data_IF_031145592648
#
_entry.id   IF_031145592648
#
_cell.length_a   1.000
_cell.length_b   1.000
_cell.length_c   1.000
_cell.angle_alpha   90.00
_cell.angle_beta   90.00
_cell.angle_gamma   90.00
#
_symmetry.space_group_name_H-M   'P 1'
#
loop_
_entity.id
_entity.type
_entity.pdbx_description
1 polymer ?
#
# COMPACT_ATOMS: atom_id res chain seq x y z
N UNK A 1 25.65 -27.74 -5.03
CA UNK A 1 25.07 -27.17 -4.01
C UNK A 1 24.04 -26.00 -4.59
N UNK A 2 22.69 -26.06 -4.48
CA UNK A 2 21.87 -24.98 -4.57
C UNK A 2 22.32 -24.03 -3.70
N UNK A 3 22.86 -22.72 -4.55
CA UNK A 3 22.75 -21.53 -3.63
C UNK A 3 21.38 -21.36 -2.91
N UNK A 4 20.98 -20.92 -1.79
CA UNK A 4 19.13 -20.61 -1.65
C UNK A 4 18.98 -19.07 -2.51
N UNK A 5 18.27 -18.83 -3.65
CA UNK A 5 18.04 -18.17 -4.53
C UNK A 5 18.26 -16.61 -3.54
N UNK A 6 19.05 -16.24 -3.88
CA UNK A 6 19.31 -14.97 -2.92
C UNK A 6 18.51 -13.92 -3.22
N UNK A 7 17.42 -14.09 -2.77
CA UNK A 7 16.40 -12.58 -2.99
C UNK A 7 16.95 -11.62 -2.21
N UNK A 8 17.63 -10.39 -3.05
CA UNK A 8 17.85 -9.02 -2.43
C UNK A 8 17.15 -8.67 -1.02
N UNK A 9 17.53 -8.14 -0.06
CA UNK A 9 16.86 -7.38 1.23
C UNK A 9 15.84 -6.41 0.24
N UNK A 10 15.94 -5.58 0.09
CA UNK A 10 15.10 -4.68 -0.87
C UNK A 10 13.70 -4.99 -1.54
N UNK A 11 13.87 -6.56 -1.58
CA UNK A 11 12.55 -7.47 -1.99
C UNK A 11 11.95 -7.65 -1.12
N UNK A 12 12.55 -8.16 -0.05
CA UNK A 12 11.40 -8.22 0.84
C UNK A 12 10.87 -7.09 1.87
N UNK A 13 11.44 -5.94 1.94
CA UNK A 13 11.29 -4.91 2.68
C UNK A 13 10.24 -4.17 1.76
N UNK A 14 9.91 -4.58 0.38
CA UNK A 14 9.50 -4.12 -0.70
C UNK A 14 7.93 -4.91 -0.20
N UNK A 15 8.25 -6.40 -0.17
CA UNK A 15 6.96 -7.36 -0.01
C UNK A 15 6.32 -7.07 1.57
N UNK A 16 7.19 -6.62 2.50
CA UNK A 16 6.74 -6.01 4.03
C UNK A 16 5.70 -5.24 3.74
N UNK A 17 6.64 -3.74 3.13
CA UNK A 17 5.35 -2.72 2.89
C UNK A 17 4.26 -3.14 2.59
N UNK A 18 4.05 -3.56 1.04
CA UNK A 18 3.06 -3.70 0.77
C UNK A 18 2.13 -4.42 1.56
N UNK A 19 2.33 -5.65 2.08
CA UNK A 19 1.56 -6.19 2.91
C UNK A 19 1.33 -5.19 4.20
N UNK A 20 2.55 -4.42 4.66
CA UNK A 20 1.66 -3.84 5.58
C UNK A 20 0.46 -2.45 5.49
N UNK A 21 0.86 -2.14 4.32
CA UNK A 21 0.07 -1.17 3.57
C UNK A 21 -1.56 -1.85 3.11
N UNK A 22 -1.65 -2.99 2.87
CA UNK A 22 -2.95 -3.50 2.65
C UNK A 22 -3.32 -4.08 3.68
N UNK A 23 -2.63 -4.29 5.14
CA UNK A 23 -3.59 -4.79 6.21
C UNK A 23 -3.81 -3.40 6.73
N UNK A 24 -3.21 -2.46 6.83
CA UNK A 24 -3.57 -1.10 7.62
C UNK A 24 -5.01 -0.25 6.69
N UNK A 25 -4.81 -0.38 5.43
CA UNK A 25 -5.97 0.00 4.61
C UNK A 25 -7.00 -0.81 4.62
N UNK A 26 -7.12 -2.07 4.33
CA UNK A 26 -7.82 -3.22 4.76
C UNK A 26 -8.99 -2.91 6.66
N UNK A 27 -7.93 -2.80 7.23
CA UNK A 27 -8.55 -2.30 8.95
C UNK A 27 -8.82 -1.29 9.02
N UNK A 28 -8.08 -0.15 8.08
CA UNK A 28 -9.17 0.91 8.75
C UNK A 28 -9.98 1.28 7.99
N UNK A 29 -9.87 0.96 6.06
CA UNK A 29 -11.03 1.20 5.31
C UNK A 29 -12.44 0.54 5.90
N UNK A 30 -12.29 -1.27 6.49
CA UNK A 30 -13.46 -1.76 7.09
C UNK A 30 -14.12 -0.69 8.42
N UNK A 31 -13.10 -0.39 8.93
CA UNK A 31 -13.51 0.05 10.08
C UNK A 31 -14.27 1.41 9.61
N UNK A 32 -13.69 2.50 9.19
CA UNK A 32 -15.02 3.29 8.25
C UNK A 32 -16.24 3.00 7.57
N UNK A 33 -16.52 1.45 6.73
CA UNK A 33 -16.91 0.88 6.28
C UNK A 33 -18.26 0.54 7.51
N UNK A 34 -17.84 0.21 8.08
CA UNK A 34 -18.83 -0.30 9.65
C UNK A 34 -19.20 0.75 10.34
N UNK A 35 -18.34 2.03 10.46
CA UNK A 35 -18.67 2.85 11.27
C UNK A 35 -18.29 4.09 10.54
N UNK A 36 -19.59 4.75 9.49
CA UNK A 36 -19.07 5.81 8.43
C UNK A 36 -18.73 7.51 9.59
N UNK A 37 -19.41 7.08 11.06
CA UNK A 37 -18.92 8.50 11.69
C UNK A 37 -17.47 8.58 12.56
N UNK A 38 -17.13 7.58 12.27
CA UNK A 38 -15.50 7.07 12.93
C UNK A 38 -15.14 6.87 14.27
N UNK A 39 -16.63 6.59 14.69
CA UNK A 39 -16.27 6.53 16.33
C UNK A 39 -15.50 5.21 16.37
N UNK A 40 -15.33 4.46 15.96
CA UNK A 40 -15.00 2.92 15.80
C UNK A 40 -13.79 2.91 16.16
N UNK A 41 -12.39 4.33 15.39
CA UNK A 41 -11.40 4.82 14.86
C UNK A 41 -11.20 5.46 15.92
N UNK A 42 -12.23 6.14 16.81
CA UNK A 42 -11.83 7.45 17.71
C UNK A 42 -11.42 8.72 16.70
N UNK A 43 -12.54 8.91 15.56
CA UNK A 43 -11.99 9.89 15.06
C UNK A 43 -13.20 11.20 14.62
N UNK A 44 -12.57 12.16 15.07
CA UNK A 44 -13.80 12.99 14.98
C UNK A 44 -14.37 13.78 13.85
N UNK A 45 -15.29 13.54 13.69
CA UNK A 45 -16.41 14.11 12.57
C UNK A 45 -15.58 15.90 12.61
N UNK A 46 -15.53 16.33 13.57
CA UNK A 46 -15.02 17.83 13.10
C UNK A 46 -14.12 18.39 11.73
N UNK A 47 -13.28 16.72 11.46
CA UNK A 47 -12.06 16.86 10.84
C UNK A 47 -12.70 16.97 9.37
N UNK A 48 -14.24 16.52 9.26
CA UNK A 48 -14.58 16.60 8.11
C UNK A 48 -15.51 17.96 7.72
N UNK A 49 -15.54 19.14 8.55
CA UNK A 49 -16.05 20.20 8.27
C UNK A 49 -15.50 20.94 7.50
N UNK A 50 -14.13 20.95 6.95
CA UNK A 50 -13.01 21.60 6.21
C UNK A 50 -13.28 20.89 4.60
N UNK A 51 -13.84 19.41 4.68
CA UNK A 51 -14.64 18.38 3.42
C UNK A 51 -15.22 19.11 2.91
N UNK A 52 -15.55 18.50 1.89
CA UNK A 52 -16.54 17.95 0.45
C UNK A 52 -17.49 16.89 1.11
N UNK A 53 -16.95 16.30 2.22
CA UNK A 53 -17.08 14.75 2.72
C UNK A 53 -18.52 14.91 3.79
N UNK A 54 -19.93 14.05 4.18
CA UNK A 54 -20.36 14.50 4.89
C UNK A 54 -20.07 13.35 6.10
N UNK A 55 -19.72 12.18 5.72
CA UNK A 55 -19.30 11.08 6.37
C UNK A 55 -17.67 10.30 5.98
N UNK A 56 -17.24 9.45 6.75
CA UNK A 56 -16.32 8.92 6.25
C UNK A 56 -16.37 7.56 5.57
N UNK A 57 -17.60 7.65 4.88
CA UNK A 57 -18.08 6.45 4.09
C UNK A 57 -16.93 6.05 2.63
N UNK A 58 -17.28 7.66 1.79
CA UNK A 58 -16.32 7.94 0.95
C UNK A 58 -14.87 7.12 0.94
N UNK A 59 -14.03 8.27 2.36
CA UNK A 59 -12.50 8.08 2.06
C UNK A 59 -12.51 6.07 2.98
N UNK A 60 -13.46 5.54 3.24
CA UNK A 60 -13.40 4.24 4.04
C UNK A 60 -13.33 3.22 2.82
N UNK A 61 -14.50 3.44 1.38
CA UNK A 61 -14.06 2.92 0.31
C UNK A 61 -12.86 2.55 -0.35
N UNK A 62 -12.57 4.04 -0.95
CA UNK A 62 -11.16 4.34 -1.01
C UNK A 62 -10.12 3.57 -0.21
N UNK A 63 -10.25 3.83 1.05
CA UNK A 63 -9.07 3.47 1.99
C UNK A 63 -8.62 1.36 2.00
N UNK A 64 -10.32 1.00 1.52
CA UNK A 64 -10.43 -0.34 1.97
C UNK A 64 -9.95 -0.95 -0.04
N UNK A 65 -10.59 -0.50 -0.76
CA UNK A 65 -10.59 -1.11 -2.33
C UNK A 65 -9.00 -0.62 -2.64
N UNK A 66 -8.81 0.86 -2.92
CA UNK A 66 -7.59 0.88 -3.65
C UNK A 66 -6.13 1.09 -2.58
N UNK A 67 -6.34 1.18 -1.31
CA UNK A 67 -5.29 1.30 -0.90
C UNK A 67 -4.92 0.19 0.24
N UNK A 68 -6.39 -0.73 -0.01
CA UNK A 68 -6.36 -2.30 1.25
C UNK A 68 -6.19 -3.28 -0.01
N UNK A 69 -7.49 -3.50 -0.86
CA UNK A 69 -7.19 -4.73 -1.73
C UNK A 69 -6.31 -5.03 -2.75
N UNK A 70 -6.22 -3.48 -3.51
CA UNK A 70 -4.98 -3.40 -4.54
C UNK A 70 -3.51 -3.68 -3.81
N UNK A 71 -3.14 -2.99 -3.02
CA UNK A 71 -1.66 -3.58 -2.60
C UNK A 71 -1.54 -4.66 -2.66
N UNK A 72 -2.81 -5.40 -1.60
CA UNK A 72 -2.70 -7.15 -1.76
C UNK A 72 -2.68 -7.84 -2.93
N UNK A 73 -3.39 -7.06 -3.86
CA UNK A 73 -3.32 -7.96 -5.40
C UNK A 73 -1.59 -7.94 -5.96
N UNK A 74 -1.13 -6.90 -6.08
CA UNK A 74 0.75 -6.57 -5.98
C UNK A 74 1.58 -7.17 -5.22
N UNK A 75 1.22 -7.32 -3.84
CA UNK A 75 1.89 -8.19 -2.48
C UNK A 75 2.05 -9.52 -3.82
N UNK A 76 1.15 -10.26 -3.76
CA UNK A 76 0.90 -11.63 -4.71
C UNK A 76 1.46 -11.61 -5.52
N UNK A 77 1.27 -10.68 -6.80
CA UNK A 77 2.13 -10.56 -8.05
C UNK A 77 3.24 -10.36 -7.68
N UNK A 78 3.81 -9.96 -7.26
CA UNK A 78 5.20 -9.42 -6.88
C UNK A 78 5.98 -10.75 -6.24
N UNK A 79 5.45 -11.19 -5.11
CA UNK A 79 5.47 -12.80 -4.45
C UNK A 79 6.10 -13.76 -5.38
N UNK A 80 4.59 -13.98 -6.95
CA UNK A 80 4.73 -14.65 -8.02
C UNK A 80 5.94 -14.23 -9.07
N UNK A 81 6.39 -13.01 -9.13
CA UNK A 81 6.80 -12.87 -10.22
C UNK A 81 6.67 -12.56 -11.57
N UNK A 82 4.98 -11.95 -11.20
CA UNK A 82 4.44 -11.41 -12.30
C UNK A 82 5.18 -10.09 -13.06
N UNK A 83 4.94 -9.88 -14.49
CA UNK A 83 5.62 -8.95 -14.92
C UNK A 83 5.13 -7.51 -14.65
N UNK A 84 3.46 -7.82 -13.87
CA UNK A 84 2.79 -6.17 -13.69
C UNK A 84 2.63 -6.11 -12.79
N UNK A 85 3.04 -6.96 -11.87
CA UNK A 85 3.91 -6.76 -10.58
C UNK A 85 4.41 -4.97 -10.24
N UNK A 86 5.61 -5.04 -10.93
CA UNK A 86 6.34 -4.05 -11.02
C UNK A 86 5.66 -2.07 -10.85
N UNK A 87 4.87 -2.63 -12.41
CA UNK A 87 3.33 -1.18 -12.86
C UNK A 87 2.47 -0.80 -11.47
N UNK A 88 2.10 -2.10 -10.71
CA UNK A 88 1.26 -2.55 -9.79
C UNK A 88 2.07 -1.24 -8.33
N UNK A 89 3.08 -2.03 -8.05
CA UNK A 89 3.91 -1.35 -7.22
C UNK A 89 4.00 0.10 -7.16
N UNK A 90 4.36 0.65 -8.34
CA UNK A 90 4.66 2.20 -8.76
C UNK A 90 3.20 2.60 -8.30
N UNK A 91 2.18 2.28 -8.98
CA UNK A 91 0.78 2.76 -8.96
C UNK A 91 0.01 2.46 -7.44
N UNK A 92 0.30 1.38 -7.00
CA UNK A 92 0.04 1.58 -5.27
C UNK A 92 1.01 2.79 -4.53
N UNK A 93 2.17 2.69 -4.79
CA UNK A 93 2.96 3.75 -4.21
C UNK A 93 2.65 5.47 -4.91
N UNK A 94 2.50 5.57 -5.85
CA UNK A 94 1.62 7.11 -6.49
C UNK A 94 0.70 7.09 -5.73
N UNK A 95 -0.58 6.30 -5.74
CA UNK A 95 -2.03 6.45 -4.86
C UNK A 95 -1.85 6.35 -3.38
N UNK A 96 -0.97 5.62 -2.56
CA UNK A 96 -0.69 6.02 -1.33
C UNK A 96 -0.15 7.56 -1.15
N UNK A 97 0.83 8.51 -2.24
CA UNK A 97 1.21 9.56 -1.70
C UNK A 97 0.34 10.41 -2.59
N UNK A 98 -0.56 10.42 -3.16
CA UNK A 98 -1.70 10.95 -3.80
C UNK A 98 -3.00 11.20 -2.45
N UNK A 99 -3.15 10.53 -1.78
CA UNK A 99 -3.86 10.11 -0.77
C UNK A 99 -3.60 10.69 0.44
N UNK A 100 -2.01 10.57 1.11
CA UNK A 100 -2.17 11.85 2.32
C UNK A 100 -1.90 13.05 1.49
N UNK A 101 -1.43 13.41 0.64
CA UNK A 101 -1.52 14.76 -0.01
C UNK A 101 -3.15 15.50 0.17
N UNK A 102 -4.05 14.41 -0.56
CA UNK A 102 -5.34 15.03 -0.80
C UNK A 102 -6.03 14.99 0.99
N UNK A 103 -5.96 13.98 1.74
CA UNK A 103 -6.12 14.18 2.59
C UNK A 103 -5.50 15.34 3.82
N UNK A 104 -4.21 15.54 4.10
CA UNK A 104 -3.68 17.15 4.42
C UNK A 104 -4.33 18.04 3.60
N UNK A 105 -4.88 18.54 2.28
CA UNK A 105 -5.41 19.76 1.52
C UNK A 105 -6.61 19.56 2.23
N UNK A 106 -6.95 18.33 2.78
CA UNK A 106 -8.95 18.64 2.94
C UNK A 106 -9.00 18.37 4.57
N UNK A 107 -8.18 18.04 5.22
CA UNK A 107 -8.71 17.90 6.84
C UNK A 107 -7.43 18.35 7.53
N UNK A 108 -6.27 19.20 6.75
CA UNK A 108 -5.49 19.72 7.36
C UNK A 108 -4.09 18.71 7.98
N UNK A 109 -3.41 19.41 8.55
CA UNK A 109 -1.92 18.33 8.95
C UNK A 109 -1.99 18.10 10.29
N UNK A 110 -2.38 16.87 10.80
CA UNK A 110 -2.35 16.46 12.29
C UNK A 110 -1.08 15.76 12.58
N UNK A 111 -0.45 16.28 13.89
CA UNK A 111 1.08 15.44 14.08
C UNK A 111 0.42 14.62 15.27
N UNK A 112 -0.65 14.35 15.82
CA UNK A 112 -1.08 13.26 16.64
C UNK A 112 -2.40 12.54 16.34
N UNK A 113 -2.16 11.00 16.20
CA UNK A 113 -1.11 10.75 15.52
C UNK A 113 -0.36 10.73 14.31
N UNK A 114 0.74 10.82 14.13
CA UNK A 114 1.56 11.34 12.74
C UNK A 114 1.11 10.65 11.93
N UNK A 115 -0.03 9.58 11.48
CA UNK A 115 -0.25 8.76 10.62
C UNK A 115 0.01 9.59 9.41
N UNK A 116 -0.09 10.47 9.13
CA UNK A 116 -0.19 11.27 7.68
C UNK A 116 1.58 11.49 7.29
N UNK A 117 2.29 11.70 8.17
CA UNK A 117 3.74 11.16 8.13
C UNK A 117 4.47 10.16 7.59
N UNK A 118 3.35 9.04 8.47
CA UNK A 118 3.92 7.50 8.80
C UNK A 118 3.88 6.97 6.91
N UNK A 119 2.74 7.04 6.92
CA UNK A 119 2.32 6.69 5.58
C UNK A 119 2.69 7.32 4.34
N UNK A 120 2.72 8.60 4.22
CA UNK A 120 3.37 9.46 3.30
C UNK A 120 4.98 8.95 3.53
N UNK A 121 6.10 8.71 3.92
CA UNK A 121 6.93 7.70 3.86
C UNK A 121 6.97 6.44 2.95
N UNK A 122 5.99 5.84 3.92
CA UNK A 122 5.62 4.12 3.44
C UNK A 122 5.57 4.46 1.68
N UNK A 123 4.63 5.50 1.35
CA UNK A 123 4.89 5.68 -0.42
C UNK A 123 6.25 5.82 -1.01
N UNK A 124 6.12 6.74 -0.47
CA UNK A 124 8.32 7.19 -1.04
C UNK A 124 9.13 6.31 -0.62
N UNK A 125 8.92 4.85 0.28
CA UNK A 125 10.11 3.87 0.29
C UNK A 125 9.49 2.94 -0.31
N UNK A 126 8.03 2.93 -0.53
CA UNK A 126 7.87 1.85 -1.51
C UNK A 126 8.13 2.37 -3.18
N UNK A 127 8.31 3.33 -3.52
CA UNK A 127 8.40 3.72 -4.94
C UNK A 127 10.00 3.90 -5.04
N UNK A 128 10.84 3.78 -3.93
CA UNK A 128 12.37 3.79 -4.25
C UNK A 128 12.55 2.32 -4.23
N UNK A 129 11.74 1.66 -3.43
CA UNK A 129 12.36 0.19 -3.80
C UNK A 129 12.30 -0.47 -4.73
N UNK A 130 10.73 0.22 -5.42
CA UNK A 130 10.32 -0.56 -6.82
C UNK A 130 11.40 -0.09 -7.73
N UNK A 131 11.86 0.82 -7.52
CA UNK A 131 12.64 1.53 -8.19
C UNK A 131 14.55 1.09 -8.34
N UNK A 132 14.86 0.13 -7.08
CA UNK A 132 15.84 -0.83 -7.57
C UNK A 132 16.18 -1.53 -8.52
N UNK A 133 17.40 -1.61 -8.63
CA UNK A 133 17.70 -2.75 -9.90
C UNK A 133 17.37 -3.89 -9.60
N UNK A 134 18.01 -4.38 -7.92
CA UNK A 134 17.70 -5.51 -7.56
C UNK A 134 16.19 -5.77 -7.76
N UNK A 135 15.22 -5.18 -7.39
CA UNK A 135 13.97 -5.32 -7.54
C UNK A 135 13.66 -5.80 -9.04
N UNK A 136 14.36 -4.73 -10.08
CA UNK A 136 13.66 -4.42 -11.34
C UNK A 136 14.35 -6.21 -11.75
N UNK A 137 14.98 -6.33 -11.62
CA UNK A 137 15.83 -7.94 -11.93
C UNK A 137 14.76 -9.28 -11.82
N UNK A 138 14.41 -9.03 -10.50
CA UNK A 138 13.69 -10.32 -9.83
C UNK A 138 12.12 -10.34 -10.57
N UNK A 139 11.54 -9.01 -10.23
CA UNK A 139 10.66 -8.79 -11.11
C UNK A 139 9.96 -8.95 -12.42
N UNK A 140 11.64 -9.12 -13.36
CA UNK A 140 11.32 -9.34 -14.81
C UNK A 140 12.10 -10.80 -14.85
N UNK A 141 12.59 -11.28 -14.01
CA UNK A 141 12.99 -12.76 -14.81
C UNK A 141 11.86 -13.67 -14.21
N UNK A 142 11.83 -14.44 -15.42
CA UNK A 142 11.18 -15.86 -15.51
C UNK A 142 10.65 -16.68 -14.45
N UNK A 143 9.19 -17.24 -13.80
CA UNK A 143 9.22 -17.63 -12.34
C UNK A 143 10.40 -19.32 -13.03
N UNK A 144 11.29 -19.83 -11.72
CA UNK A 144 11.81 -20.97 -12.10
C UNK A 144 10.87 -21.95 -11.96
N UNK A 145 10.18 -22.41 -13.17
CA UNK A 145 9.36 -23.37 -13.48
C UNK A 145 10.34 -24.64 -13.58
N UNK A 146 10.54 -25.56 -12.44
CA UNK A 146 11.63 -26.77 -12.50
C UNK A 146 10.53 -27.23 -13.80
N UNK A 147 11.86 -27.62 -14.95
CA UNK A 147 11.72 -28.38 -16.09
C UNK A 147 12.32 -29.68 -15.28
N UNK A 148 11.45 -30.13 -14.73
CA UNK A 148 11.32 -31.66 -14.29
C UNK A 148 10.06 -32.14 -15.10
N UNK A 149 10.60 -32.57 -16.71
CA UNK A 149 10.60 -33.69 -17.25
C UNK A 149 10.68 -34.03 -18.64
N UNK A 150 12.03 -34.16 -19.33
CA UNK A 150 12.00 -34.85 -20.58
C UNK A 150 10.61 -35.75 -21.31
#
# INVERSE_FOLDING_TARGET
MNTPDKRPISFYALLTLLFFQSASGLYGGTALLMDPTGNLLQIPMALLESSPFQDFLIPGIILFSILGIFPMIVFVGSWQRKMWARPGAILVSMALIIWIGVQIAMIGYEPEPPLQLVYGLVGVALLILTQLSAVRKILKSKPIHNETNN
#
